data_IF_498593899594
#
_entry.id   IF_498593899594
#
_cell.length_a   1.000
_cell.length_b   1.000
_cell.length_c   1.000
_cell.angle_alpha   90.00
_cell.angle_beta   90.00
_cell.angle_gamma   90.00
#
_symmetry.space_group_name_H-M   'P 1'
#
loop_
_entity.id
_entity.type
_entity.pdbx_description
1 polymer ?
#
# COMPACT_ATOMS: atom_id res chain seq x y z
N UNK A 1 128.22 -11.92 -27.97
CA UNK A 1 128.20 -11.77 -29.31
C UNK A 1 126.26 -12.50 -29.14
N UNK A 2 125.67 -11.54 -28.52
CA UNK A 2 124.25 -12.00 -28.81
C UNK A 2 122.95 -10.79 -28.69
N UNK A 3 122.68 -10.30 -29.92
CA UNK A 3 121.55 -9.43 -30.17
C UNK A 3 120.71 -8.99 -29.23
N UNK A 4 120.62 -8.39 -28.83
CA UNK A 4 118.40 -7.86 -28.57
C UNK A 4 117.83 -7.68 -28.86
N UNK A 5 116.61 -8.47 -29.42
CA UNK A 5 115.57 -7.44 -30.34
C UNK A 5 114.70 -7.17 -29.46
N UNK A 6 114.20 -5.55 -29.43
CA UNK A 6 113.10 -5.27 -28.53
C UNK A 6 111.81 -5.41 -29.74
N UNK A 7 110.64 -5.66 -29.17
CA UNK A 7 109.66 -5.85 -29.78
C UNK A 7 108.51 -4.98 -29.23
N UNK A 8 107.71 -4.21 -29.90
CA UNK A 8 107.25 -2.74 -29.15
C UNK A 8 105.88 -3.34 -28.56
N UNK A 9 105.42 -2.94 -28.15
CA UNK A 9 103.95 -2.76 -27.22
C UNK A 9 103.02 -2.59 -27.58
N UNK A 10 102.02 -3.01 -28.43
CA UNK A 10 101.23 -2.40 -28.81
C UNK A 10 99.54 -3.12 -28.31
N UNK A 11 99.68 -3.89 -27.52
CA UNK A 11 98.44 -4.54 -27.24
C UNK A 11 97.79 -4.60 -26.18
N UNK A 12 98.25 -2.91 -25.44
CA UNK A 12 97.31 -2.68 -24.13
C UNK A 12 96.36 -1.87 -24.34
N UNK A 13 96.13 -1.34 -25.80
CA UNK A 13 94.79 -0.34 -25.65
C UNK A 13 93.78 -0.46 -26.29
N UNK A 14 93.71 -1.70 -27.30
CA UNK A 14 92.77 -2.40 -27.42
C UNK A 14 91.52 -3.23 -26.06
N UNK A 15 91.95 -3.59 -25.78
CA UNK A 15 91.67 -4.42 -24.31
C UNK A 15 91.00 -3.42 -23.10
N UNK A 16 91.36 -2.54 -22.87
CA UNK A 16 90.42 -1.46 -22.45
C UNK A 16 89.06 -0.96 -23.10
N UNK A 17 89.48 -0.94 -24.19
CA UNK A 17 88.14 -0.17 -25.36
C UNK A 17 86.49 -1.22 -25.20
N UNK A 18 87.72 -2.80 -25.28
CA UNK A 18 86.43 -3.65 -25.36
C UNK A 18 85.78 -4.10 -23.98
N UNK A 19 86.69 -3.84 -23.08
CA UNK A 19 86.18 -3.81 -21.52
C UNK A 19 84.97 -2.65 -21.14
N UNK A 20 85.42 -1.72 -21.11
CA UNK A 20 84.32 -0.19 -21.71
C UNK A 20 83.28 -0.83 -22.09
N UNK A 21 83.23 -0.93 -23.78
CA UNK A 21 82.02 -1.69 -24.30
C UNK A 21 81.39 -2.34 -24.14
N UNK A 22 81.64 -3.84 -23.29
CA UNK A 22 81.24 -4.71 -22.30
C UNK A 22 80.05 -4.59 -21.13
N UNK A 23 80.73 -3.47 -20.75
CA UNK A 23 80.09 -2.96 -19.15
C UNK A 23 78.86 -2.36 -19.51
N UNK A 24 78.13 -1.68 -20.22
CA UNK A 24 77.14 -0.65 -20.56
C UNK A 24 76.07 -1.71 -21.22
N UNK A 25 75.61 -2.63 -21.76
CA UNK A 25 75.05 -3.38 -22.10
C UNK A 25 74.07 -4.59 -21.39
N UNK A 26 74.03 -4.39 -19.81
CA UNK A 26 73.23 -5.24 -19.12
C UNK A 26 72.94 -4.67 -17.52
N UNK A 27 72.35 -3.77 -17.67
CA UNK A 27 71.60 -3.30 -17.07
C UNK A 27 70.35 -3.86 -17.15
N UNK A 28 70.03 -4.73 -16.72
CA UNK A 28 67.94 -4.75 -16.10
C UNK A 28 67.73 -3.63 -16.44
N UNK A 29 66.94 -3.54 -17.41
CA UNK A 29 65.40 -1.98 -17.38
C UNK A 29 64.71 -2.95 -16.04
N UNK A 30 65.05 -2.61 -14.82
CA UNK A 30 63.66 -2.73 -14.25
C UNK A 30 62.59 -2.30 -14.41
N UNK A 31 61.83 -3.04 -15.39
CA UNK A 31 60.84 -2.23 -15.60
C UNK A 31 59.71 -1.33 -14.57
N UNK A 32 59.26 -0.41 -14.71
CA UNK A 32 58.60 0.49 -13.61
C UNK A 32 57.31 -0.12 -13.20
N UNK A 33 57.59 -1.10 -12.40
CA UNK A 33 56.27 -1.52 -12.34
C UNK A 33 56.00 -0.90 -11.13
N UNK A 34 56.64 -0.01 -10.11
CA UNK A 34 56.35 1.01 -9.43
C UNK A 34 55.49 2.06 -10.33
N UNK A 35 56.28 2.23 -11.40
CA UNK A 35 55.80 3.95 -12.08
C UNK A 35 54.50 3.41 -12.61
N UNK A 36 54.11 2.01 -12.87
CA UNK A 36 52.67 1.96 -13.58
C UNK A 36 51.91 1.72 -12.57
N UNK A 37 52.20 1.48 -11.32
CA UNK A 37 51.39 1.31 -10.03
C UNK A 37 51.03 2.64 -9.81
N UNK A 38 51.94 3.51 -9.55
CA UNK A 38 51.69 4.87 -9.01
C UNK A 38 50.94 5.65 -10.00
N UNK A 39 50.97 5.47 -11.33
CA UNK A 39 50.58 5.99 -12.56
C UNK A 39 48.94 5.68 -12.24
N UNK A 40 48.75 4.71 -12.17
CA UNK A 40 47.12 3.88 -11.67
C UNK A 40 46.65 4.27 -10.41
N UNK A 41 47.13 4.36 -9.66
CA UNK A 41 46.98 5.07 -8.48
C UNK A 41 46.19 6.33 -8.39
N UNK A 42 47.36 7.25 -8.96
CA UNK A 42 47.06 8.63 -9.65
C UNK A 42 45.83 8.76 -10.29
N UNK A 43 45.79 7.96 -11.48
CA UNK A 43 44.44 8.03 -12.52
C UNK A 43 43.47 7.62 -12.04
N UNK A 44 43.00 6.45 -10.72
CA UNK A 44 41.91 6.44 -10.20
C UNK A 44 41.46 7.39 -8.70
N UNK A 45 42.50 8.36 -8.45
CA UNK A 45 42.17 9.01 -7.60
C UNK A 45 41.80 10.56 -8.62
N UNK A 46 42.37 11.04 -9.99
CA UNK A 46 41.94 11.85 -10.68
C UNK A 46 40.39 11.52 -11.25
N UNK A 47 40.02 10.50 -11.22
CA UNK A 47 38.27 9.72 -11.65
C UNK A 47 37.57 9.89 -10.65
N UNK A 48 38.26 9.92 -9.38
CA UNK A 48 37.25 9.69 -8.00
C UNK A 48 37.21 11.36 -8.09
N UNK A 49 37.80 11.89 -8.25
CA UNK A 49 37.89 13.63 -7.87
C UNK A 49 37.07 14.17 -9.26
N UNK A 50 37.31 13.82 -10.39
CA UNK A 50 36.75 13.98 -11.71
C UNK A 50 34.96 13.79 -11.18
N UNK A 51 34.94 12.44 -10.69
CA UNK A 51 33.11 11.81 -10.43
C UNK A 51 32.66 13.27 -9.48
N UNK A 52 33.47 13.41 -8.34
CA UNK A 52 32.86 14.10 -7.18
C UNK A 52 32.42 15.18 -7.87
N UNK A 53 33.23 16.42 -8.69
CA UNK A 53 32.96 17.67 -8.99
C UNK A 53 31.91 17.10 -10.05
N UNK A 54 31.77 16.07 -10.90
CA UNK A 54 30.39 16.13 -11.55
C UNK A 54 29.28 16.32 -10.99
N UNK A 55 29.18 15.21 -9.39
CA UNK A 55 28.27 14.70 -8.75
C UNK A 55 27.72 16.51 -8.08
N UNK A 56 28.91 17.39 -7.81
CA UNK A 56 28.76 18.69 -7.46
C UNK A 56 28.16 19.86 -8.14
N UNK A 57 28.77 19.54 -9.50
CA UNK A 57 28.01 20.37 -10.54
C UNK A 57 26.30 19.96 -10.67
N UNK A 58 26.12 18.26 -10.61
CA UNK A 58 24.75 18.10 -10.55
C UNK A 58 23.54 19.11 -9.86
N UNK A 59 24.19 18.82 -8.19
CA UNK A 59 24.21 19.52 -7.42
C UNK A 59 23.43 21.13 -7.44
N UNK A 60 24.02 21.79 -8.39
CA UNK A 60 23.97 23.17 -8.31
C UNK A 60 23.41 23.77 -9.51
N UNK A 61 22.96 22.49 -10.45
CA UNK A 61 21.59 22.18 -11.78
C UNK A 61 20.35 22.61 -11.43
N UNK A 62 19.51 23.04 -11.90
CA UNK A 62 18.17 22.72 -11.55
C UNK A 62 17.77 21.27 -11.93
N UNK A 63 18.73 20.34 -12.32
CA UNK A 63 18.06 18.78 -12.65
C UNK A 63 18.09 18.34 -11.30
N UNK A 64 18.60 18.40 -10.19
CA UNK A 64 18.54 18.29 -9.02
C UNK A 64 17.21 19.20 -7.74
N UNK A 65 16.32 19.46 -8.60
CA UNK A 65 15.05 19.83 -8.02
C UNK A 65 13.75 19.56 -8.88
N UNK A 66 12.84 19.07 -8.34
CA UNK A 66 11.61 18.59 -8.54
C UNK A 66 10.97 19.81 -9.46
N UNK A 67 10.82 19.29 -10.60
CA UNK A 67 10.11 20.15 -11.67
C UNK A 67 8.64 19.82 -11.87
N UNK A 68 8.71 18.56 -11.96
CA UNK A 68 7.45 17.46 -12.31
C UNK A 68 6.81 16.80 -10.99
N UNK A 69 5.76 17.24 -10.32
CA UNK A 69 4.68 16.08 -9.47
C UNK A 69 3.91 15.22 -10.65
N UNK A 70 3.81 14.34 -10.66
CA UNK A 70 2.52 12.95 -11.04
C UNK A 70 2.15 12.46 -9.98
N UNK A 71 0.92 11.63 -10.11
CA UNK A 71 0.24 10.84 -9.38
C UNK A 71 -0.25 9.95 -10.31
N UNK A 72 0.13 8.44 -9.84
CA UNK A 72 -0.82 7.28 -10.66
C UNK A 72 -1.42 6.29 -9.76
N UNK A 73 -2.30 5.89 -10.48
CA UNK A 73 -3.29 4.93 -9.35
C UNK A 73 -4.88 5.61 -8.37
N UNK A 74 -4.36 6.85 -8.27
CA UNK A 74 -5.63 7.66 -8.17
C UNK A 74 -6.89 7.22 -8.45
N UNK A 75 -7.90 6.68 -7.43
CA UNK A 75 -9.43 7.21 -8.17
C UNK A 75 -10.61 7.93 -7.49
N UNK A 76 -10.35 7.73 -6.34
CA UNK A 76 -11.21 9.11 -5.78
C UNK A 76 -10.69 9.66 -5.04
N UNK A 77 -9.68 9.94 -4.79
CA UNK A 77 -8.72 10.79 -4.31
C UNK A 77 -8.23 11.79 -5.50
N UNK A 78 -8.52 13.30 -5.27
CA UNK A 78 -8.26 14.20 -6.08
C UNK A 78 -6.21 14.32 -6.58
N UNK A 79 -5.44 14.02 -7.34
CA UNK A 79 -4.47 14.29 -7.63
C UNK A 79 -3.64 15.17 -7.11
N UNK A 80 -4.24 16.49 -6.44
CA UNK A 80 -4.21 17.98 -5.97
C UNK A 80 -3.99 17.80 -4.78
N UNK A 81 -5.24 17.14 -4.13
CA UNK A 81 -5.06 16.70 -2.96
C UNK A 81 -3.85 15.84 -1.86
N UNK A 82 -3.38 14.92 -2.69
CA UNK A 82 -2.25 13.95 -2.39
C UNK A 82 -1.04 14.98 -2.56
N UNK A 83 -0.72 15.71 -3.38
CA UNK A 83 0.29 16.53 -3.84
C UNK A 83 0.68 17.76 -2.74
N UNK A 84 -0.81 18.12 -1.98
CA UNK A 84 -0.82 18.97 -0.87
C UNK A 84 -0.69 19.00 0.31
N UNK A 85 -1.20 17.57 0.59
CA UNK A 85 -0.88 16.57 1.30
C UNK A 85 0.22 16.54 1.75
N UNK A 86 1.56 16.65 1.08
CA UNK A 86 2.78 15.73 1.01
C UNK A 86 3.26 16.97 1.15
N UNK A 87 3.07 17.91 0.97
CA UNK A 87 3.76 19.47 1.29
C UNK A 87 4.60 19.76 0.31
N UNK A 88 5.05 19.13 -0.67
CA UNK A 88 6.07 18.89 -1.93
C UNK A 88 5.75 19.96 -3.12
N UNK A 89 7.12 21.06 -3.13
CA UNK A 89 7.04 22.06 -3.74
C UNK A 89 7.78 21.76 -5.13
N UNK A 90 7.31 22.74 -5.88
CA UNK A 90 7.82 22.80 -7.46
C UNK A 90 9.57 22.88 -6.82
N UNK A 91 10.61 22.91 -7.49
CA UNK A 91 12.15 23.35 -6.95
C UNK A 91 12.69 23.37 -5.37
N UNK A 92 12.06 22.24 -4.91
CA UNK A 92 12.69 21.79 -3.70
C UNK A 92 13.74 20.97 -4.03
N UNK A 93 14.37 20.70 -3.38
CA UNK A 93 15.66 19.65 -3.77
C UNK A 93 14.93 17.96 -3.52
N UNK A 94 15.22 17.44 -4.96
CA UNK A 94 14.98 15.85 -5.06
C UNK A 94 14.96 14.78 -4.53
N UNK A 95 16.83 15.10 -4.02
CA UNK A 95 17.53 13.80 -3.33
C UNK A 95 16.84 14.09 -1.68
N UNK A 96 16.80 15.44 -1.38
CA UNK A 96 16.32 15.43 -0.14
C UNK A 96 15.04 15.12 0.55
N UNK A 97 13.56 15.43 -0.53
CA UNK A 97 12.38 15.04 -0.71
C UNK A 97 12.39 13.30 -1.00
N UNK A 98 13.17 13.10 -1.67
CA UNK A 98 13.38 11.52 -1.68
C UNK A 98 13.95 10.84 -0.90
N UNK A 99 14.59 11.31 0.08
CA UNK A 99 15.35 10.54 1.54
C UNK A 99 14.34 10.43 2.50
N UNK A 100 13.15 11.71 2.50
CA UNK A 100 12.27 11.66 3.22
C UNK A 100 10.93 10.81 3.08
N UNK A 101 10.92 10.57 2.09
CA UNK A 101 9.79 9.66 1.30
C UNK A 101 9.18 8.81 2.66
N UNK A 102 9.56 8.13 3.38
CA UNK A 102 8.75 7.84 4.50
C UNK A 102 8.02 8.22 5.03
N UNK A 103 8.62 9.77 5.55
CA UNK A 103 7.56 10.81 6.35
C UNK A 103 6.90 11.49 5.52
N UNK A 104 7.18 11.48 4.70
CA UNK A 104 6.10 12.09 3.67
C UNK A 104 4.71 11.33 3.11
N UNK A 105 5.49 10.03 3.16
CA UNK A 105 4.05 8.63 3.13
C UNK A 105 3.32 8.64 4.05
N UNK A 106 3.64 9.04 5.33
CA UNK A 106 3.19 8.73 6.52
C UNK A 106 2.38 10.28 6.58
N UNK A 107 2.47 11.11 6.37
CA UNK A 107 2.05 12.17 6.73
C UNK A 107 0.64 12.52 5.41
N UNK A 108 0.88 11.98 4.24
CA UNK A 108 0.18 11.93 3.21
C UNK A 108 -1.16 10.91 3.86
N UNK A 109 -0.84 9.62 4.45
CA UNK A 109 -2.12 8.57 4.61
C UNK A 109 -2.67 9.04 5.86
N UNK A 110 -1.59 9.54 7.27
CA UNK A 110 -2.69 10.63 8.08
C UNK A 110 -4.02 11.51 8.14
N UNK A 111 -3.75 12.21 6.62
CA UNK A 111 -4.26 13.06 6.43
C UNK A 111 -5.21 12.71 5.23
N UNK A 112 -5.18 11.75 4.49
CA UNK A 112 -6.28 10.82 3.57
C UNK A 112 -6.37 9.87 4.00
N UNK A 113 -7.19 9.42 4.98
CA UNK A 113 -7.57 7.78 5.22
C UNK A 113 -8.01 6.93 4.01
N UNK A 114 -8.22 7.75 3.10
CA UNK A 114 -8.82 6.55 1.34
C UNK A 114 -6.98 6.33 1.39
N UNK A 115 -6.23 6.69 1.17
CA UNK A 115 -4.71 6.11 1.23
C UNK A 115 -4.19 4.77 1.59
N UNK A 116 -4.40 3.87 0.75
CA UNK A 116 -4.16 2.60 1.85
C UNK A 116 -2.70 2.40 1.68
N UNK A 117 -1.68 2.72 0.34
CA UNK A 117 -0.38 2.88 0.34
C UNK A 117 -0.16 4.06 -0.87
N UNK A 118 1.38 4.25 -0.71
CA UNK A 118 1.97 5.49 -1.28
C UNK A 118 3.11 5.86 -1.31
N UNK A 119 3.75 5.49 -2.51
CA UNK A 119 5.17 5.35 -3.00
C UNK A 119 5.76 6.49 -3.43
N UNK A 120 6.88 7.18 -2.83
CA UNK A 120 7.34 8.14 -4.13
C UNK A 120 8.60 7.64 -4.77
N UNK A 121 8.29 7.83 -5.92
CA UNK A 121 9.41 7.32 -6.97
C UNK A 121 10.42 8.43 -7.90
N UNK A 122 11.40 8.81 -7.94
CA UNK A 122 12.32 9.22 -8.79
C UNK A 122 11.67 8.96 -10.47
N UNK A 123 11.23 9.40 -11.34
CA UNK A 123 11.08 9.58 -12.93
C UNK A 123 11.47 10.53 -13.77
N UNK A 124 12.36 10.08 -14.53
CA UNK A 124 13.54 10.52 -14.72
C UNK A 124 14.95 11.29 -13.86
N UNK A 125 15.01 12.90 -14.34
CA UNK A 125 16.26 13.57 -14.22
C UNK A 125 15.61 14.53 -12.62
N UNK A 126 14.28 14.91 -12.87
CA UNK A 126 13.54 16.17 -12.23
C UNK A 126 12.19 15.94 -12.06
N UNK A 127 12.04 14.52 -12.02
CA UNK A 127 10.22 14.27 -11.68
C UNK A 127 10.30 13.22 -10.39
N UNK A 128 9.32 13.47 -9.76
CA UNK A 128 8.89 12.48 -8.58
C UNK A 128 7.29 12.27 -8.76
N UNK A 129 7.15 10.81 -8.89
CA UNK A 129 6.13 10.24 -9.45
C UNK A 129 4.99 9.66 -8.01
N UNK A 130 3.98 9.88 -7.31
CA UNK A 130 3.93 9.14 -6.47
C UNK A 130 2.89 7.88 -7.32
N UNK A 131 3.04 6.63 -6.60
CA UNK A 131 2.05 5.39 -6.94
C UNK A 131 1.37 5.18 -5.72
N UNK A 132 0.01 5.46 -6.02
CA UNK A 132 -0.86 5.37 -4.76
C UNK A 132 -1.87 4.28 -5.00
N UNK A 133 -2.57 3.34 -3.90
CA UNK A 133 -3.72 2.57 -3.63
C UNK A 133 -4.34 3.28 -2.53
N UNK A 134 -5.67 3.19 -3.07
CA UNK A 134 -6.86 3.31 -2.19
C UNK A 134 -7.49 2.11 -1.81
N UNK A 135 -8.13 2.32 -0.33
CA UNK A 135 -8.75 1.55 -0.25
C UNK A 135 -10.41 1.59 -0.28
N UNK A 136 -10.85 0.74 -0.79
CA UNK A 136 -12.04 0.84 -1.65
C UNK A 136 -13.31 0.91 -0.58
N UNK A 137 -14.43 2.09 -0.89
CA UNK A 137 -15.53 1.51 -0.18
C UNK A 137 -16.23 0.75 -0.49
N UNK A 138 -16.63 0.38 0.83
CA UNK A 138 -17.14 -0.87 0.73
C UNK A 138 -18.75 -1.39 1.36
N UNK A 139 -18.95 -0.09 1.99
CA UNK A 139 -20.21 0.40 2.58
C UNK A 139 -20.53 1.58 3.09
N UNK A 140 -22.05 1.77 3.31
CA UNK A 140 -22.45 3.24 4.12
C UNK A 140 -22.75 3.19 5.17
N UNK A 141 -22.23 4.32 5.99
CA UNK A 141 -22.75 4.79 7.20
C UNK A 141 -23.83 5.67 7.15
N UNK A 142 -24.98 5.27 7.87
CA UNK A 142 -25.81 5.76 8.20
C UNK A 142 -25.59 6.87 9.34
N UNK A 143 -25.87 7.79 9.64
CA UNK A 143 -25.53 8.86 11.03
C UNK A 143 -26.63 10.21 10.58
N UNK A 144 -27.50 10.05 11.74
CA UNK A 144 -28.04 11.55 12.04
C UNK A 144 -28.54 12.12 10.37
N UNK A 145 -29.64 10.84 10.40
CA UNK A 145 -29.93 10.86 8.51
C UNK A 145 -29.18 11.05 6.99
N UNK A 146 -27.90 10.92 7.52
CA UNK A 146 -27.09 11.17 6.18
C UNK A 146 -26.83 9.97 6.46
N UNK A 147 -25.28 9.70 5.12
CA UNK A 147 -24.75 8.85 4.86
C UNK A 147 -23.02 8.79 4.46
N UNK A 148 -22.46 8.17 4.71
CA UNK A 148 -20.84 8.36 5.19
C UNK A 148 -20.47 7.39 4.49
N UNK A 149 -19.46 6.94 3.60
CA UNK A 149 -18.32 6.32 3.33
C UNK A 149 -17.97 5.53 4.27
N UNK A 150 -17.79 3.88 3.84
CA UNK A 150 -16.83 3.33 4.97
C UNK A 150 -15.84 2.41 4.23
N UNK A 151 -15.02 2.82 4.28
CA UNK A 151 -13.46 2.09 3.91
C UNK A 151 -13.39 0.70 4.04
N UNK A 152 -12.82 0.09 3.38
CA UNK A 152 -13.00 -1.73 3.56
C UNK A 152 -11.71 -1.78 4.72
N UNK A 153 -10.99 -0.76 5.55
CA UNK A 153 -9.89 -0.87 6.60
C UNK A 153 -11.34 -0.48 8.06
N UNK A 154 -12.79 -0.13 7.29
CA UNK A 154 -13.16 0.15 8.54
C UNK A 154 -13.39 1.64 8.99
N UNK A 155 -12.59 2.37 8.43
CA UNK A 155 -12.98 3.89 8.43
C UNK A 155 -13.64 4.64 8.03
N UNK A 156 -14.13 5.67 8.15
CA UNK A 156 -15.76 6.23 7.72
C UNK A 156 -14.86 8.03 7.30
N UNK A 157 -15.67 8.43 6.29
CA UNK A 157 -15.16 9.30 5.81
C UNK A 157 -15.83 10.76 6.20
N UNK A 158 -15.35 11.64 6.52
CA UNK A 158 -16.05 12.86 7.30
C UNK A 158 -16.77 13.39 6.26
N UNK A 159 -17.08 13.11 4.78
CA UNK A 159 -18.23 14.46 4.03
C UNK A 159 -19.15 13.15 4.29
N UNK A 160 -20.50 13.46 3.75
CA UNK A 160 -21.44 13.33 3.62
C UNK A 160 -21.50 12.84 2.42
N UNK A 161 -22.28 11.36 1.42
CA UNK A 161 -22.04 10.83 0.58
C UNK A 161 -23.72 11.16 0.16
N UNK A 162 -24.69 12.49 -0.61
CA UNK A 162 -25.22 12.22 -1.01
C UNK A 162 -26.08 11.25 -1.79
N UNK A 163 -25.42 10.48 -2.36
CA UNK A 163 -25.94 9.17 -3.81
C UNK A 163 -25.80 7.89 -2.60
N UNK A 164 -26.96 7.35 -2.76
CA UNK A 164 -26.94 6.00 -2.28
C UNK A 164 -27.43 4.65 -3.02
N UNK A 165 -27.11 5.33 -4.59
CA UNK A 165 -27.65 4.50 -5.37
C UNK A 165 -26.40 3.53 -5.95
N UNK A 166 -25.13 2.98 -5.00
CA UNK A 166 -23.90 2.24 -5.45
C UNK A 166 -24.46 0.86 -4.84
N UNK A 167 -25.38 0.21 -4.57
CA UNK A 167 -25.83 -1.14 -4.15
C UNK A 167 -24.68 -1.99 -2.86
N UNK A 168 -23.91 -0.80 -2.63
CA UNK A 168 -23.38 -1.02 -1.13
C UNK A 168 -24.49 -1.14 0.11
N UNK A 169 -24.18 -1.98 0.76
CA UNK A 169 -24.56 -2.34 1.98
C UNK A 169 -24.68 -0.97 3.16
N UNK A 170 -25.72 -0.88 3.87
CA UNK A 170 -26.34 0.19 4.87
C UNK A 170 -25.53 -0.54 6.04
N UNK A 171 -24.78 0.67 7.11
CA UNK A 171 -24.00 -0.29 8.69
C UNK A 171 -25.51 0.91 9.09
N UNK A 172 -25.65 0.33 10.23
CA UNK A 172 -27.08 1.19 11.01
C UNK A 172 -26.57 0.91 12.43
N UNK A 173 -26.58 2.27 13.45
CA UNK A 173 -26.11 2.35 14.76
C UNK A 173 -25.05 1.89 15.01
N UNK A 174 -24.07 1.48 14.10
CA UNK A 174 -22.54 1.80 14.19
C UNK A 174 -21.85 2.80 15.35
N UNK A 175 -22.07 3.13 16.01
CA UNK A 175 -21.88 4.57 16.94
C UNK A 175 -20.20 4.19 17.82
N UNK A 176 -19.77 3.28 17.48
CA UNK A 176 -18.51 2.58 18.43
C UNK A 176 -17.52 2.39 16.80
N UNK A 177 -16.22 2.79 16.65
CA UNK A 177 -15.54 2.88 15.98
C UNK A 177 -15.22 1.28 15.55
N UNK A 178 -14.84 0.42 16.81
CA UNK A 178 -13.85 -0.69 17.18
C UNK A 178 -14.79 -1.69 16.46
N UNK A 179 -16.08 -1.30 17.09
CA UNK A 179 -17.44 -2.24 16.60
C UNK A 179 -17.39 -2.16 15.04
N UNK A 180 -16.89 -1.53 14.28
CA UNK A 180 -17.64 -0.93 13.08
C UNK A 180 -16.57 -1.72 12.20
N UNK A 181 -15.03 -1.57 12.83
CA UNK A 181 -14.04 -2.22 11.81
C UNK A 181 -13.94 -3.53 12.33
N UNK A 182 -14.40 -4.82 13.65
CA UNK A 182 -14.62 -5.43 13.64
C UNK A 182 -15.53 -6.35 12.47
N UNK A 183 -16.99 -5.27 12.34
CA UNK A 183 -17.89 -5.93 11.32
C UNK A 183 -17.19 -5.48 9.87
N UNK A 184 -16.79 -4.67 9.59
CA UNK A 184 -15.65 -4.43 8.02
C UNK A 184 -14.94 -5.85 7.95
N UNK A 185 -13.84 -6.29 9.19
CA UNK A 185 -12.95 -6.94 8.67
C UNK A 185 -13.72 -8.63 8.47
N UNK A 186 -15.16 -8.66 9.16
CA UNK A 186 -15.89 -9.88 9.08
C UNK A 186 -16.53 -10.44 7.78
N UNK A 187 -16.95 -8.76 7.27
CA UNK A 187 -17.81 -9.05 5.74
C UNK A 187 -16.52 -8.70 4.36
N UNK A 188 -15.48 -8.15 4.50
CA UNK A 188 -14.57 -8.58 3.77
C UNK A 188 -13.92 -9.63 3.47
N UNK A 189 -14.35 -10.68 4.57
CA UNK A 189 -13.75 -11.58 4.02
C UNK A 189 -15.13 -12.72 3.53
N UNK A 190 -16.09 -12.68 3.65
CA UNK A 190 -17.10 -13.16 2.57
C UNK A 190 -17.00 -12.71 1.53
N UNK A 191 -17.23 -14.27 0.41
CA UNK A 191 -17.73 -13.95 -0.78
C UNK A 191 -18.04 -12.58 -1.54
N UNK A 192 -18.06 -12.55 -2.35
CA UNK A 192 -18.90 -11.35 -3.24
C UNK A 192 -19.72 -11.49 -3.15
N UNK A 193 -20.56 -12.75 -3.84
CA UNK A 193 -21.88 -13.15 -3.79
C UNK A 193 -22.42 -13.27 -2.95
N UNK A 194 -22.26 -13.34 -1.78
CA UNK A 194 -22.72 -13.60 -0.46
C UNK A 194 -22.64 -12.06 -0.16
N UNK A 195 -21.68 -11.19 0.16
CA UNK A 195 -21.40 -9.35 -0.06
C UNK A 195 -22.86 -8.47 -0.57
N UNK A 196 -23.25 -9.09 -2.21
CA UNK A 196 -24.16 -8.72 -2.93
C UNK A 196 -25.70 -9.11 -2.05
N UNK A 197 -25.71 -10.79 -1.30
CA UNK A 197 -26.98 -10.21 -0.74
C UNK A 197 -27.20 -9.80 0.44
N UNK A 198 -26.65 -9.01 1.09
CA UNK A 198 -26.72 -8.07 2.34
C UNK A 198 -27.21 -6.75 1.70
N UNK A 199 -28.19 -6.22 2.32
CA UNK A 199 -28.59 -4.64 2.15
C UNK A 199 -28.23 -4.06 3.15
N UNK A 200 -28.62 -4.25 4.49
CA UNK A 200 -28.38 -3.33 5.72
C UNK A 200 -27.36 -4.32 6.82
N UNK A 201 -26.98 -3.68 7.37
CA UNK A 201 -26.57 -4.60 8.69
C UNK A 201 -26.71 -3.17 9.84
N UNK A 202 -27.27 -3.78 10.91
CA UNK A 202 -27.29 -3.21 11.75
C UNK A 202 -26.77 -3.69 13.36
N UNK A 203 -26.08 -2.96 14.19
CA UNK A 203 -26.06 -3.39 15.67
C UNK A 203 -27.22 -3.56 16.55
N UNK A 204 -26.94 -4.36 17.25
CA UNK A 204 -28.11 -4.55 17.76
C UNK A 204 -28.03 -4.92 19.31
N UNK A 205 -27.06 -4.12 19.89
CA UNK A 205 -26.06 -4.17 21.43
C UNK A 205 -27.64 -4.87 22.21
N UNK A 206 -26.76 -5.68 23.12
CA UNK A 206 -27.55 -6.39 23.74
C UNK A 206 -26.84 -6.87 24.84
N UNK A 207 -27.57 -7.36 26.69
CA UNK A 207 -27.16 -7.50 27.42
C UNK A 207 -26.30 -8.55 27.46
N UNK A 208 -26.95 -9.23 26.52
CA UNK A 208 -26.02 -10.89 26.67
C UNK A 208 -24.87 -10.81 25.40
N UNK A 209 -25.24 -10.06 24.37
CA UNK A 209 -23.90 -9.98 23.34
C UNK A 209 -23.86 -8.30 22.82
N UNK A 210 -23.38 -7.99 23.45
CA UNK A 210 -22.52 -6.63 23.11
C UNK A 210 -21.75 -6.41 21.53
N UNK A 211 -21.77 -7.04 20.51
CA UNK A 211 -21.43 -7.76 19.36
C UNK A 211 -22.24 -8.49 18.46
N UNK A 212 -23.60 -8.11 19.04
CA UNK A 212 -25.15 -8.84 18.22
C UNK A 212 -25.15 -7.82 17.09
N UNK A 213 -25.66 -8.33 15.98
CA UNK A 213 -25.68 -7.38 14.78
C UNK A 213 -26.88 -8.38 14.05
N UNK A 214 -28.18 -7.61 13.03
CA UNK A 214 -29.17 -8.14 12.52
C UNK A 214 -28.77 -7.51 11.16
N UNK A 215 -28.60 -8.40 10.54
CA UNK A 215 -28.59 -8.50 8.90
C UNK A 215 -29.69 -8.34 7.99
N UNK A 216 -30.05 -7.33 7.21
CA UNK A 216 -31.05 -7.56 5.97
C UNK A 216 -30.64 -7.83 4.98
N UNK A 217 -31.47 -8.70 4.63
CA UNK A 217 -30.80 -9.51 3.11
C UNK A 217 -32.00 -9.07 2.01
N UNK A 218 -31.25 -8.96 0.57
CA UNK A 218 -32.12 -8.45 -0.62
C UNK A 218 -33.25 -8.94 -0.76
N UNK A 219 -33.32 -10.31 -0.46
CA UNK A 219 -34.31 -11.71 -0.95
C UNK A 219 -35.41 -11.50 0.36
N UNK A 220 -35.04 -10.38 1.42
CA UNK A 220 -36.47 -10.33 2.27
C UNK A 220 -35.97 -10.63 3.34
N UNK A 221 -35.31 -11.70 3.86
CA UNK A 221 -34.65 -12.58 5.18
C UNK A 221 -34.36 -11.79 6.31
N UNK A 222 -34.24 -12.17 7.36
CA UNK A 222 -33.30 -11.53 7.86
C UNK A 222 -32.90 -11.93 8.86
N UNK A 223 -31.19 -11.87 9.24
CA UNK A 223 -30.14 -12.76 9.65
C UNK A 223 -29.72 -12.59 11.11
N UNK A 224 -29.84 -13.09 12.30
CA UNK A 224 -29.41 -12.68 13.57
C UNK A 224 -28.08 -13.34 14.05
N UNK A 225 -26.95 -12.42 14.23
CA UNK A 225 -25.64 -12.99 14.22
C UNK A 225 -25.16 -12.17 15.02
N UNK A 226 -23.82 -12.67 15.81
CA UNK A 226 -22.41 -11.94 16.36
C UNK A 226 -21.52 -11.82 15.53
N UNK A 227 -20.83 -10.29 15.37
CA UNK A 227 -19.97 -10.19 14.35
C UNK A 227 -19.03 -11.16 14.43
N UNK A 228 -18.68 -11.78 15.32
CA UNK A 228 -17.24 -12.79 15.74
C UNK A 228 -17.13 -13.68 14.86
N UNK A 229 -18.00 -14.48 14.41
CA UNK A 229 -18.46 -15.61 13.82
C UNK A 229 -19.41 -15.00 12.64
N UNK A 230 -19.53 -13.76 12.07
CA UNK A 230 -20.61 -13.40 11.16
C UNK A 230 -20.09 -14.10 9.81
N UNK A 231 -18.63 -13.92 9.26
CA UNK A 231 -18.56 -14.51 7.72
C UNK A 231 -18.27 -16.03 8.34
N UNK A 232 -18.41 -16.71 9.24
CA UNK A 232 -18.25 -18.04 9.15
C UNK A 232 -19.11 -18.54 9.08
N UNK A 233 -20.69 -17.92 9.38
CA UNK A 233 -21.89 -18.17 9.21
C UNK A 233 -22.49 -18.02 8.39
N UNK A 234 -21.82 -17.09 7.40
CA UNK A 234 -22.57 -16.30 6.72
C UNK A 234 -22.09 -17.16 5.16
N UNK A 235 -21.10 -17.83 4.97
CA UNK A 235 -20.86 -18.38 4.17
C UNK A 235 -21.66 -20.10 3.40
N UNK A 236 -22.53 -20.21 4.78
CA UNK A 236 -23.92 -20.99 4.73
C UNK A 236 -25.21 -20.45 3.87
N UNK A 237 -25.40 -19.17 3.85
CA UNK A 237 -26.59 -18.49 3.75
C UNK A 237 -27.35 -18.85 2.85
N UNK A 238 -26.86 -19.10 1.31
CA UNK A 238 -27.25 -19.63 0.38
C UNK A 238 -27.76 -20.94 0.42
N UNK A 239 -27.26 -21.88 1.25
CA UNK A 239 -27.55 -23.31 1.53
C UNK A 239 -28.63 -23.05 2.19
N UNK A 240 -28.60 -22.51 3.00
CA UNK A 240 -29.91 -22.70 4.45
C UNK A 240 -31.00 -21.66 3.53
N UNK A 241 -31.27 -20.99 2.93
CA UNK A 241 -32.56 -20.26 2.06
C UNK A 241 -33.08 -21.16 1.05
N UNK A 242 -32.40 -22.01 0.63
CA UNK A 242 -32.62 -23.21 -0.85
C UNK A 242 -33.84 -24.23 0.38
N UNK A 243 -33.05 -24.71 1.78
CA UNK A 243 -33.22 -25.52 2.64
C UNK A 243 -34.98 -24.46 3.06
N UNK A 244 -35.14 -23.55 3.54
CA UNK A 244 -36.38 -23.10 3.51
C UNK A 244 -37.30 -22.91 2.62
N UNK A 245 -36.88 -23.74 1.58
CA UNK A 245 -38.36 -23.60 -0.21
C UNK A 245 -38.62 -22.28 -0.18
N UNK A 246 -38.26 -21.08 -0.15
CA UNK A 246 -38.40 -19.79 -0.39
C UNK A 246 -39.07 -19.02 0.19
N UNK A 247 -39.68 -19.70 1.72
CA UNK A 247 -39.98 -18.84 2.66
C UNK A 247 -39.11 -17.54 3.45
N UNK A 248 -39.30 -16.58 3.88
CA UNK A 248 -38.69 -15.41 4.26
C UNK A 248 -39.26 -15.87 5.32
N UNK A 249 -38.09 -15.23 6.60
CA UNK A 249 -37.74 -15.46 7.93
C UNK A 249 -36.63 -14.95 8.54
N UNK A 250 -36.69 -15.10 9.60
CA UNK A 250 -35.34 -15.00 10.83
C UNK A 250 -34.22 -16.07 10.64
N UNK A 251 -33.43 -16.15 10.30
CA UNK A 251 -32.17 -16.85 10.54
C UNK A 251 -31.34 -16.58 11.79
N UNK A 252 -31.60 -17.18 12.93
CA UNK A 252 -31.04 -17.19 13.87
C UNK A 252 -29.35 -18.31 14.00
N UNK A 253 -28.76 -17.51 13.98
CA UNK A 253 -27.44 -17.90 13.54
C UNK A 253 -26.00 -17.44 14.75
N UNK A 254 -26.68 -16.79 15.70
CA UNK A 254 -26.00 -16.66 17.08
C UNK A 254 -25.71 -18.17 17.93
N UNK A 255 -27.07 -18.44 17.76
CA UNK A 255 -26.62 -19.87 19.00
C UNK A 255 -26.40 -21.30 17.94
N UNK A 256 -27.02 -21.03 16.62
CA UNK A 256 -26.94 -22.16 16.30
C UNK A 256 -27.30 -22.12 14.07
N UNK A 257 -27.93 -22.85 13.80
CA UNK A 257 -28.85 -22.27 12.38
C UNK A 257 -30.29 -22.66 12.46
N UNK A 258 -31.40 -21.47 13.14
CA UNK A 258 -32.42 -21.72 13.32
C UNK A 258 -33.10 -20.53 12.30
N UNK A 259 -34.40 -21.10 12.31
CA UNK A 259 -35.38 -20.39 10.94
C UNK A 259 -36.21 -20.19 11.94
N UNK A 260 -37.05 -18.98 11.49
CA UNK A 260 -37.97 -18.74 12.41
C UNK A 260 -38.77 -17.88 10.79
N UNK A 261 -40.09 -18.18 9.89
CA UNK A 261 -40.60 -17.65 9.69
C UNK A 261 -41.91 -16.65 10.01
N UNK A 262 -41.68 -15.54 9.47
CA UNK A 262 -42.48 -14.29 8.99
C UNK A 262 -43.75 -14.67 9.07
N UNK A 263 -44.89 -14.33 10.05
CA UNK A 263 -46.46 -14.86 10.03
C UNK A 263 -46.99 -14.47 8.59
N UNK A 264 -47.65 -15.12 7.82
CA UNK A 264 -48.09 -14.90 6.55
C UNK A 264 -49.26 -13.78 7.25
N UNK A 265 -49.18 -12.81 5.87
CA UNK A 265 -50.54 -11.90 6.12
C UNK A 265 -51.76 -12.38 6.35
N UNK A 266 -52.02 -13.95 5.95
CA UNK A 266 -53.19 -14.48 6.26
C UNK A 266 -53.61 -14.82 7.64
N UNK A 267 -52.41 -15.03 8.54
CA UNK A 267 -52.15 -15.32 10.06
C UNK A 267 -52.76 -14.04 10.76
N UNK A 268 -52.19 -13.02 10.54
CA UNK A 268 -52.56 -11.47 10.79
C UNK A 268 -54.18 -10.86 11.33
N UNK A 269 -54.68 -11.43 10.12
CA UNK A 269 -55.91 -11.06 9.74
C UNK A 269 -57.14 -12.33 10.42
N UNK A 270 -56.10 -13.20 10.86
CA UNK A 270 -57.23 -14.14 12.05
C UNK A 270 -57.03 -13.57 12.92
N UNK A 271 -56.19 -13.30 13.73
CA UNK A 271 -55.73 -12.57 15.14
C UNK A 271 -56.41 -11.59 15.15
N UNK A 272 -56.56 -10.94 14.29
CA UNK A 272 -57.60 -9.50 14.09
C UNK A 272 -59.01 -9.88 14.09
N UNK A 273 -59.28 -10.11 13.73
CA UNK A 273 -61.17 -10.67 13.49
C UNK A 273 -61.46 -11.55 14.61
N UNK A 274 -60.20 -12.43 15.35
CA UNK A 274 -60.87 -13.19 16.93
C UNK A 274 -60.89 -12.30 17.89
N UNK A 275 -59.98 -11.19 17.77
CA UNK A 275 -59.93 -10.00 19.13
C UNK A 275 -60.83 -8.80 18.81
N UNK A 276 -61.62 -8.67 17.67
CA UNK A 276 -62.92 -7.93 17.67
C UNK A 276 -64.37 -8.64 18.48
N UNK A 277 -64.46 -9.87 17.67
CA UNK A 277 -65.39 -11.00 18.52
C UNK A 277 -65.33 -10.94 19.98
N UNK A 278 -64.21 -10.88 20.30
CA UNK A 278 -64.17 -10.81 21.82
C UNK A 278 -64.40 -9.81 22.73
N UNK A 279 -64.36 -8.70 22.13
CA UNK A 279 -64.56 -7.01 22.64
C UNK A 279 -66.43 -7.01 22.02
N UNK A 280 -66.89 -7.82 21.43
CA UNK A 280 -68.21 -7.03 21.43
C UNK A 280 -69.09 -8.09 22.10
N UNK A 281 -68.64 -9.11 22.45
CA UNK A 281 -69.68 -10.14 23.26
C UNK A 281 -69.71 -9.83 24.72
N UNK A 282 -69.28 -8.52 25.15
CA UNK A 282 -68.97 -8.13 26.76
C UNK A 282 -69.55 -6.85 27.17
N UNK A 283 -70.50 -6.80 26.32
CA UNK A 283 -71.74 -5.59 26.77
C UNK A 283 -73.13 -6.43 27.08
#
# INVERSE_FOLDING_TARGET
MKQNQEQPVQSTVTDIKDLYSKKNHNSPRHEDKYGKRLKLKWSVLMILFSMMLLISVYFLTPYSKIDTLTVQGSNEVLDQEIIESSEIQSGQSLWETYLEREAISQKVKESLPQVESIELNISGLNQLNFAVSEYQTVALLIKNDQYYKVLENGAVLEEANPNTNGGLPIMRNFNDSEVLEQMMAEYNTLSTSVQAMISEVEWVESERNSLLIKAYMNNGNEILASIPSFSERMQHYPQLVKAVKGENGLFDLEAGAYFIPFASEDEQSYDEENQVDLNETSE
#
